data_IF_940789991672
#
_entry.id   IF_940789991672
#
_cell.length_a   1.000
_cell.length_b   1.000
_cell.length_c   1.000
_cell.angle_alpha   90.00
_cell.angle_beta   90.00
_cell.angle_gamma   90.00
#
_symmetry.space_group_name_H-M   'P 1'
#
loop_
_entity.id
_entity.type
_entity.pdbx_description
1 polymer ?
#
# COMPACT_ATOMS: atom_id res chain seq x y z
N UNK A 1 -19.88 11.54 -10.32
CA UNK A 1 -19.99 10.66 -9.68
C UNK A 1 -18.83 10.89 -8.48
N UNK A 2 -19.28 10.96 -6.86
CA UNK A 2 -18.54 10.94 -5.91
C UNK A 2 -18.02 9.20 -5.94
N UNK A 3 -16.66 9.31 -6.08
CA UNK A 3 -16.22 8.34 -5.84
C UNK A 3 -16.68 7.71 -4.03
N UNK A 4 -16.78 6.21 -3.74
CA UNK A 4 -17.62 5.81 -2.24
C UNK A 4 -16.43 5.93 -1.74
N UNK A 5 -16.80 7.29 -0.35
CA UNK A 5 -15.73 7.27 0.74
C UNK A 5 -15.11 5.76 1.39
N UNK A 6 -13.54 5.95 0.58
CA UNK A 6 -12.48 5.26 1.29
C UNK A 6 -11.89 5.69 2.15
N UNK A 7 -11.99 4.47 3.43
CA UNK A 7 -11.82 4.82 5.07
C UNK A 7 -10.43 4.95 4.83
N UNK A 8 -9.30 5.80 5.19
CA UNK A 8 -8.11 6.08 4.95
C UNK A 8 -7.37 4.77 6.84
N UNK A 9 -6.34 4.08 6.76
CA UNK A 9 -6.23 3.23 7.50
C UNK A 9 -4.72 3.88 7.75
N UNK A 10 -3.69 4.51 7.02
CA UNK A 10 -2.41 4.97 7.02
C UNK A 10 -1.85 5.82 5.97
N UNK A 11 -1.36 7.00 6.28
CA UNK A 11 -0.03 6.76 5.16
C UNK A 11 1.40 7.12 5.89
N UNK A 12 2.03 7.37 4.77
CA UNK A 12 3.85 6.71 5.14
C UNK A 12 4.57 7.39 4.34
N UNK A 13 5.43 8.40 4.89
CA UNK A 13 6.57 8.76 3.84
C UNK A 13 7.30 7.62 3.50
N UNK A 14 8.08 8.18 2.20
CA UNK A 14 9.07 7.18 2.06
C UNK A 14 10.47 7.89 2.41
N UNK A 15 11.65 7.19 2.53
CA UNK A 15 12.87 6.98 3.56
C UNK A 15 13.52 8.62 2.87
N UNK A 16 13.20 9.39 1.87
CA UNK A 16 13.41 11.04 1.44
C UNK A 16 12.81 11.50 1.97
N UNK A 17 11.40 11.16 2.23
CA UNK A 17 10.42 12.10 2.62
C UNK A 17 9.99 12.95 1.07
N UNK A 18 10.23 12.92 -0.28
CA UNK A 18 9.70 13.38 -1.10
C UNK A 18 8.72 12.89 -2.03
N UNK A 19 8.22 11.41 -1.71
CA UNK A 19 6.68 10.86 -1.78
C UNK A 19 6.50 10.48 -0.50
N UNK A 20 4.60 9.84 -0.57
CA UNK A 20 3.93 8.79 0.58
C UNK A 20 3.02 7.89 -0.23
N UNK A 21 2.66 7.46 0.45
CA UNK A 21 1.96 6.39 0.54
C UNK A 21 0.54 6.97 1.25
N UNK A 22 -0.57 6.25 1.07
CA UNK A 22 -1.84 6.23 1.15
C UNK A 22 -2.48 4.80 1.06
N UNK A 23 -2.70 4.15 2.41
CA UNK A 23 -3.49 2.74 2.55
C UNK A 23 -4.46 3.37 2.48
N UNK A 24 -5.47 2.73 1.79
CA UNK A 24 -7.26 2.42 2.54
C UNK A 24 -7.83 1.51 2.25
N UNK A 25 -9.38 1.39 2.48
CA UNK A 25 -10.13 0.07 2.25
C UNK A 25 -9.86 -0.86 0.91
N UNK A 26 -9.81 0.51 0.02
CA UNK A 26 -9.92 0.24 -1.96
C UNK A 26 -8.46 -0.08 -2.09
N UNK A 27 -7.38 0.06 -1.53
CA UNK A 27 -5.73 -0.15 -2.07
C UNK A 27 -4.97 0.79 -1.56
N UNK A 28 -4.24 1.37 -2.49
CA UNK A 28 -3.03 2.02 -2.34
C UNK A 28 -2.74 3.62 -3.06
N UNK A 29 -3.28 4.42 -2.93
CA UNK A 29 -2.34 6.00 -3.43
C UNK A 29 -1.46 6.59 -3.23
N UNK A 30 -0.31 6.54 -4.38
CA UNK A 30 1.09 7.21 -3.82
C UNK A 30 1.33 9.04 -4.30
N UNK A 31 1.70 9.41 -3.77
CA UNK A 31 2.06 11.22 -3.93
C UNK A 31 3.22 11.50 -3.94
N UNK A 32 3.75 12.72 -4.68
CA UNK A 32 4.39 13.55 -4.48
C UNK A 32 4.44 14.12 -2.73
N UNK A 33 5.33 14.44 -2.04
CA UNK A 33 5.48 15.50 -1.17
C UNK A 33 5.28 16.77 -1.48
N UNK A 34 5.82 16.92 -2.92
CA UNK A 34 5.88 18.77 -3.24
C UNK A 34 6.14 18.35 -4.99
N UNK A 35 5.27 18.66 -5.78
CA UNK A 35 4.05 19.28 -5.43
C UNK A 35 3.55 17.82 -5.13
N UNK A 36 2.17 18.30 -4.43
CA UNK A 36 1.23 17.23 -3.48
C UNK A 36 0.14 16.38 -5.17
N UNK A 37 1.26 15.85 -6.27
CA UNK A 37 0.23 15.13 -7.49
C UNK A 37 0.69 14.15 -7.21
N UNK A 38 -0.82 13.07 -7.62
CA UNK A 38 -0.65 12.01 -7.24
C UNK A 38 0.00 11.31 -8.62
N UNK A 39 0.82 9.77 -8.18
CA UNK A 39 2.00 9.43 -8.79
C UNK A 39 1.34 7.93 -9.39
N UNK A 40 0.56 7.24 -8.42
CA UNK A 40 0.10 6.16 -9.21
C UNK A 40 -0.98 5.91 -8.28
N UNK A 41 -1.87 5.04 -8.33
CA UNK A 41 -3.13 4.31 -7.84
C UNK A 41 -3.02 2.77 -7.59
N UNK A 42 -3.13 2.01 -6.96
CA UNK A 42 -3.71 0.77 -6.78
C UNK A 42 -4.51 0.41 -6.25
N UNK A 43 -5.93 -0.26 -7.65
CA UNK A 43 -7.05 -0.51 -7.33
C UNK A 43 -7.59 -1.48 -5.94
N UNK A 44 -8.50 -1.64 -5.95
CA UNK A 44 -9.23 -3.28 -4.85
C UNK A 44 -8.98 -3.90 -5.89
N UNK A 45 -9.09 -4.01 -6.68
CA UNK A 45 -9.57 -5.05 -8.37
C UNK A 45 -7.73 -5.68 -7.99
N UNK A 46 -6.72 -4.70 -7.90
CA UNK A 46 -5.68 -5.29 -8.05
C UNK A 46 -5.06 -5.79 -6.49
N UNK A 47 -5.07 -5.09 -5.55
CA UNK A 47 -4.30 -5.53 -4.43
C UNK A 47 -5.31 -5.42 -3.02
N UNK A 48 -7.04 -4.84 -2.90
CA UNK A 48 -7.26 -5.00 -1.77
C UNK A 48 -7.38 -3.69 -0.80
N UNK A 49 -7.74 -4.26 0.13
CA UNK A 49 -7.66 -3.51 1.46
C UNK A 49 -6.40 -3.46 1.72
N UNK A 50 -6.15 -2.19 2.22
CA UNK A 50 -4.41 -1.70 2.87
C UNK A 50 -4.47 -1.47 4.12
N UNK A 51 -3.59 -1.96 5.45
CA UNK A 51 -3.17 -1.59 6.23
C UNK A 51 -2.68 -0.26 6.79
N UNK A 52 -1.31 -0.77 5.97
CA UNK A 52 -0.33 -0.07 5.85
C UNK A 52 0.64 -0.21 4.74
N UNK A 53 1.34 0.69 4.01
CA UNK A 53 2.32 0.29 2.92
C UNK A 53 3.52 1.79 2.79
N UNK A 54 3.91 1.29 2.39
CA UNK A 54 5.58 1.84 2.17
C UNK A 54 5.99 2.42 0.58
N UNK A 55 6.74 2.80 0.10
CA UNK A 55 7.17 3.19 -1.12
C UNK A 55 8.52 2.61 -0.72
N UNK A 56 9.56 1.52 -1.53
CA UNK A 56 11.17 2.19 -1.60
C UNK A 56 11.47 2.53 -2.42
N UNK A 57 11.82 4.20 -1.82
CA UNK A 57 12.55 5.31 -2.85
C UNK A 57 11.24 5.53 -3.94
N UNK A 58 11.80 6.08 -5.20
CA UNK A 58 10.78 6.18 -6.22
C UNK A 58 10.77 5.03 -7.11
N UNK A 59 10.93 3.62 -6.35
CA UNK A 59 11.07 2.52 -7.14
C UNK A 59 9.54 2.16 -7.52
N UNK A 60 9.26 1.13 -8.67
CA UNK A 60 8.58 0.23 -9.20
C UNK A 60 8.17 -0.91 -7.72
N UNK A 61 8.72 -0.68 -6.34
CA UNK A 61 8.38 -2.02 -5.45
C UNK A 61 7.66 -1.04 -4.52
N UNK A 62 5.97 -1.93 -4.25
CA UNK A 62 5.71 -1.29 -3.27
C UNK A 62 5.55 -2.68 -2.04
N UNK A 63 5.67 -1.89 -0.96
CA UNK A 63 5.58 -2.30 0.29
C UNK A 63 4.20 -2.30 1.15
N UNK A 64 3.52 -3.43 1.48
CA UNK A 64 2.21 -3.19 2.01
C UNK A 64 1.82 -4.64 2.88
N UNK A 65 0.75 -4.43 3.85
CA UNK A 65 0.31 -4.97 4.50
C UNK A 65 -1.54 -4.96 4.29
N UNK A 66 -1.85 -6.50 4.11
CA UNK A 66 -3.11 -6.73 3.90
C UNK A 66 -4.17 -5.95 5.11
N UNK A 67 -5.20 -5.42 4.83
CA UNK A 67 -5.90 -5.52 5.76
C UNK A 67 -7.42 -4.40 5.68
N UNK A 68 -8.46 -4.18 6.67
CA UNK A 68 -9.71 -3.05 6.29
C UNK A 68 -10.89 -3.90 5.43
N UNK A 69 -11.95 -3.32 5.42
CA UNK A 69 -12.84 -3.76 4.40
C UNK A 69 -13.08 -4.84 3.82
N UNK A 70 -12.06 -4.74 2.53
CA UNK A 70 -12.03 -5.73 1.33
C UNK A 70 -10.38 -6.05 0.81
N UNK A 71 -9.79 -6.40 2.20
CA UNK A 71 -8.64 -6.83 2.41
C UNK A 71 -8.37 -8.24 1.78
N UNK A 72 -7.91 -8.11 0.32
CA UNK A 72 -7.16 -9.57 -0.63
C UNK A 72 -5.81 -10.00 0.63
N UNK A 73 -5.21 -9.59 1.57
CA UNK A 73 -4.13 -10.28 2.13
C UNK A 73 -4.27 -10.52 3.28
N UNK A 74 -3.66 -11.52 4.06
CA UNK A 74 -3.39 -11.18 5.09
C UNK A 74 -3.06 -10.32 6.15
N UNK A 75 -3.51 -9.55 7.56
CA UNK A 75 -3.15 -8.65 8.26
C UNK A 75 -1.35 -8.69 9.01
N UNK A 76 -1.23 -9.99 8.81
CA UNK A 76 -0.19 -10.60 9.70
C UNK A 76 1.11 -10.73 8.22
N UNK A 77 1.39 -10.08 7.38
CA UNK A 77 1.88 -10.79 6.17
C UNK A 77 2.12 -9.33 5.59
N UNK A 78 3.61 -9.47 5.43
CA UNK A 78 3.95 -8.49 4.70
C UNK A 78 4.21 -8.57 2.90
N UNK A 79 3.69 -8.17 1.62
CA UNK A 79 3.61 -7.93 0.70
C UNK A 79 4.62 -7.15 -0.13
N UNK A 80 5.09 -7.67 -1.31
CA UNK A 80 5.94 -7.06 -1.53
C UNK A 80 5.50 -7.07 -3.48
N UNK A 81 5.15 -5.67 -4.14
CA UNK A 81 4.60 -5.41 -4.91
C UNK A 81 5.51 -5.02 -6.31
N UNK A 82 5.64 -5.54 -7.27
CA UNK A 82 6.41 -5.13 -8.36
C UNK A 82 5.46 -4.39 -9.47
N UNK A 83 5.44 -2.99 -9.47
CA UNK A 83 4.50 -2.52 -10.46
C UNK A 83 4.57 -2.77 -11.91
N UNK A 84 6.10 -2.61 -12.23
CA UNK A 84 6.57 -2.82 -13.55
C UNK A 84 5.88 -4.42 -14.23
N UNK A 85 6.23 -5.39 -12.94
CA UNK A 85 6.15 -6.48 -13.51
C UNK A 85 4.55 -7.24 -13.43
N UNK A 86 3.87 -5.97 -12.90
CA UNK A 86 2.30 -6.28 -12.26
C UNK A 86 2.15 -7.71 -11.52
N UNK A 87 3.35 -7.71 -10.52
CA UNK A 87 2.76 -9.15 -10.04
C UNK A 87 3.41 -8.88 -8.37
N UNK A 88 3.24 -10.01 -7.19
CA UNK A 88 3.95 -10.26 -6.11
C UNK A 88 5.40 -10.79 -6.44
N UNK A 89 6.06 -10.63 -5.52
CA UNK A 89 7.48 -11.10 -5.84
C UNK A 89 8.08 -11.54 -4.60
N UNK A 90 7.33 -11.17 -3.58
CA UNK A 90 7.63 -11.82 -2.36
C UNK A 90 6.07 -11.37 -1.01
N UNK A 91 6.23 -12.48 -0.15
CA UNK A 91 5.36 -12.68 0.89
C UNK A 91 6.13 -12.93 2.04
N UNK A 92 5.80 -12.32 3.03
CA UNK A 92 6.64 -12.55 4.18
C UNK A 92 5.91 -12.67 5.30
N UNK A 93 5.54 -13.68 5.95
CA UNK A 93 4.38 -13.72 6.97
C UNK A 93 5.13 -13.17 8.54
N UNK A 94 4.46 -12.60 9.39
CA UNK A 94 5.16 -12.34 10.60
C UNK A 94 4.61 -13.13 11.78
N UNK A 95 4.98 -14.43 12.44
CA UNK A 95 4.83 -14.51 13.58
C UNK A 95 4.88 -14.12 15.29
N UNK A 96 4.03 -13.32 15.54
CA UNK A 96 4.52 -12.88 17.11
C UNK A 96 4.25 -14.13 17.62
N UNK A 97 5.33 -15.22 18.23
CA UNK A 97 5.66 -15.60 19.28
C UNK A 97 5.22 -15.06 20.94
N UNK A 98 4.50 -15.50 21.24
CA UNK A 98 3.87 -15.08 22.59
C UNK A 98 4.56 -15.82 23.66
N UNK A 99 5.49 -14.79 24.28
CA UNK A 99 6.40 -16.22 25.49
C UNK A 99 5.30 -16.40 26.72
#
# INVERSE_FOLDING_TARGET
MSSPSSKVHSACFNAQQDCFSVATDSGIRLFNSHPAVLLRSFSREQIGGVKVSSILHRSNIIVFVGGGSYAKFPSNTVMVWDDKRQELVLEVTAYVFHS
#
